data_IF_962865395810
#
_entry.id   IF_962865395810
#
_cell.length_a   1.000
_cell.length_b   1.000
_cell.length_c   1.000
_cell.angle_alpha   90.00
_cell.angle_beta   90.00
_cell.angle_gamma   90.00
#
_symmetry.space_group_name_H-M   'P 1'
#
loop_
_entity.id
_entity.type
_entity.pdbx_description
1 polymer ?
#
# COMPACT_ATOMS: atom_id res chain seq x y z
N UNK A 1 -71.91 -43.77 29.14
CA UNK A 1 -72.51 -43.32 27.64
C UNK A 1 -71.55 -42.54 26.67
N UNK A 2 -70.88 -42.83 25.88
CA UNK A 2 -69.74 -41.88 25.12
C UNK A 2 -70.88 -42.10 23.98
N UNK A 3 -71.07 -41.01 23.18
CA UNK A 3 -71.75 -41.32 22.24
C UNK A 3 -70.49 -41.86 20.84
N UNK A 4 -70.22 -42.61 20.24
CA UNK A 4 -69.45 -43.24 19.00
C UNK A 4 -70.08 -42.16 18.22
N UNK A 5 -69.54 -41.87 17.58
CA UNK A 5 -69.86 -40.92 15.85
C UNK A 5 -70.03 -42.32 14.85
N UNK A 6 -71.35 -42.57 14.70
CA UNK A 6 -71.77 -43.15 13.52
C UNK A 6 -71.29 -43.16 12.21
N UNK A 7 -70.84 -43.84 12.04
CA UNK A 7 -69.46 -44.23 10.95
C UNK A 7 -69.96 -44.03 9.55
N UNK A 8 -71.53 -43.75 9.62
CA UNK A 8 -73.20 -43.93 8.51
C UNK A 8 -72.56 -42.07 7.57
N UNK A 9 -72.05 -42.11 6.63
CA UNK A 9 -72.30 -41.68 5.63
C UNK A 9 -71.18 -40.39 5.20
N UNK A 10 -70.04 -40.95 4.97
CA UNK A 10 -69.38 -40.61 4.34
C UNK A 10 -69.70 -40.47 2.51
N UNK A 11 -69.67 -39.57 2.02
CA UNK A 11 -70.60 -39.57 0.50
C UNK A 11 -69.06 -39.64 -0.09
N UNK A 12 -69.33 -40.35 -1.51
CA UNK A 12 -68.37 -40.31 -2.66
C UNK A 12 -67.43 -39.25 -2.97
N UNK A 13 -68.19 -38.01 -3.02
CA UNK A 13 -67.73 -36.93 -2.89
C UNK A 13 -66.40 -36.22 -2.22
N UNK A 14 -66.53 -36.67 -0.95
CA UNK A 14 -65.94 -36.98 0.38
C UNK A 14 -64.54 -37.41 0.45
N UNK A 15 -65.15 -38.68 0.08
CA UNK A 15 -63.86 -39.90 -0.10
C UNK A 15 -63.08 -39.05 -1.69
N UNK A 16 -63.08 -38.83 -2.43
CA UNK A 16 -62.68 -38.16 -3.66
C UNK A 16 -61.80 -36.79 -3.13
N UNK A 17 -62.61 -36.17 -2.72
CA UNK A 17 -61.78 -34.82 -1.95
C UNK A 17 -60.94 -34.92 -1.11
N UNK A 18 -60.94 -35.93 -0.06
CA UNK A 18 -59.68 -36.89 0.70
C UNK A 18 -58.84 -37.24 0.12
N UNK A 19 -59.03 -38.34 -1.00
CA UNK A 19 -57.71 -38.76 -1.85
C UNK A 19 -56.80 -37.70 -2.17
N UNK A 20 -57.43 -36.91 -3.00
CA UNK A 20 -56.96 -35.65 -3.48
C UNK A 20 -56.01 -34.74 -3.05
N UNK A 21 -56.71 -34.12 -1.26
CA UNK A 21 -55.67 -34.16 -0.44
C UNK A 21 -55.07 -34.59 -0.12
N UNK A 22 -54.92 -36.08 0.30
CA UNK A 22 -53.66 -36.96 0.26
C UNK A 22 -52.79 -36.78 -0.79
N UNK A 23 -53.36 -36.83 -1.80
CA UNK A 23 -52.08 -36.66 -2.96
C UNK A 23 -51.44 -35.49 -3.13
N UNK A 24 -51.82 -34.20 -3.02
CA UNK A 24 -51.26 -33.30 -3.22
C UNK A 24 -50.59 -33.11 -1.77
N UNK A 25 -51.00 -33.80 -0.61
CA UNK A 25 -50.08 -33.75 0.85
C UNK A 25 -48.48 -34.58 0.19
N UNK A 26 -48.48 -35.95 -0.36
CA UNK A 26 -47.23 -36.38 -0.58
C UNK A 26 -46.64 -35.80 -1.65
N UNK A 27 -47.19 -35.30 -2.86
CA UNK A 27 -46.76 -34.20 -3.55
C UNK A 27 -45.23 -32.96 -3.01
N UNK A 28 -46.43 -32.53 -2.12
CA UNK A 28 -45.75 -31.39 -1.34
C UNK A 28 -44.58 -32.26 -0.46
N UNK A 29 -44.45 -33.35 0.45
CA UNK A 29 -43.60 -33.67 1.15
C UNK A 29 -42.27 -34.20 0.46
N UNK A 30 -42.44 -34.73 -0.77
CA UNK A 30 -41.46 -35.57 -2.18
C UNK A 30 -40.70 -34.47 -2.54
N UNK A 31 -41.59 -32.84 -2.81
CA UNK A 31 -40.68 -31.74 -3.22
C UNK A 31 -39.91 -30.97 -2.42
N UNK A 32 -40.78 -30.88 -0.86
CA UNK A 32 -39.78 -30.73 -0.04
C UNK A 32 -38.50 -31.27 0.53
N UNK A 33 -38.28 -32.64 0.34
CA UNK A 33 -37.17 -33.86 0.53
C UNK A 33 -36.44 -33.47 -0.42
N UNK A 34 -36.62 -33.05 -1.71
CA UNK A 34 -35.92 -32.51 -3.23
C UNK A 34 -35.51 -31.40 -2.52
N UNK A 35 -35.96 -30.26 -2.09
CA UNK A 35 -35.45 -29.32 -2.39
C UNK A 35 -35.02 -28.88 -0.67
N UNK A 36 -34.53 -30.14 -0.20
CA UNK A 36 -33.74 -30.28 1.49
C UNK A 36 -32.55 -30.81 0.77
N UNK A 37 -32.58 -31.99 0.03
CA UNK A 37 -31.33 -32.85 -0.88
C UNK A 37 -30.76 -31.10 -1.64
N UNK A 38 -31.36 -30.28 -2.11
CA UNK A 38 -30.26 -29.49 -3.14
C UNK A 38 -29.91 -28.05 -2.25
N UNK A 39 -30.37 -28.09 -1.13
CA UNK A 39 -29.82 -27.08 -0.07
C UNK A 39 -28.85 -27.67 0.50
N UNK A 40 -28.80 -28.75 1.35
CA UNK A 40 -27.18 -29.38 1.48
C UNK A 40 -26.47 -29.59 0.32
N UNK A 41 -26.78 -29.82 -0.42
CA UNK A 41 -25.96 -29.64 -1.67
C UNK A 41 -25.34 -28.59 -2.27
N UNK A 42 -26.22 -27.17 -2.51
CA UNK A 42 -25.55 -26.28 -2.38
C UNK A 42 -24.62 -25.31 -1.21
N UNK A 43 -25.03 -25.53 0.07
CA UNK A 43 -24.52 -25.71 1.48
C UNK A 43 -23.08 -26.62 1.10
N UNK A 44 -23.01 -27.25 0.75
CA UNK A 44 -21.40 -28.67 0.33
C UNK A 44 -20.82 -27.63 -0.78
N UNK A 45 -21.28 -26.89 -1.85
CA UNK A 45 -20.66 -26.49 -2.89
C UNK A 45 -19.99 -25.09 -2.05
N UNK A 46 -20.87 -24.15 -1.63
CA UNK A 46 -20.80 -23.18 -1.12
C UNK A 46 -19.21 -23.23 -0.04
N UNK A 47 -19.48 -24.11 0.45
CA UNK A 47 -18.30 -24.90 1.67
C UNK A 47 -16.58 -24.64 0.89
N UNK A 48 -17.03 -25.72 -0.33
CA UNK A 48 -15.97 -26.58 -0.85
C UNK A 48 -15.27 -25.09 -1.74
N UNK A 49 -15.77 -23.82 -2.59
CA UNK A 49 -15.51 -23.12 -3.18
C UNK A 49 -14.99 -22.02 -1.93
N UNK A 50 -15.78 -22.06 -0.76
CA UNK A 50 -14.86 -21.01 0.24
C UNK A 50 -13.62 -21.16 0.92
N UNK A 51 -13.20 -22.72 1.18
CA UNK A 51 -12.04 -23.45 1.16
C UNK A 51 -11.10 -23.09 -0.01
N UNK A 52 -11.45 -23.65 -1.03
CA UNK A 52 -10.49 -23.10 -2.39
C UNK A 52 -10.04 -21.74 -2.76
N UNK A 53 -11.27 -20.76 -2.42
CA UNK A 53 -10.65 -19.35 -2.56
C UNK A 53 -9.40 -19.20 -0.95
N UNK A 54 -10.18 -19.52 -0.53
CA UNK A 54 -9.29 -19.33 1.32
C UNK A 54 -7.59 -19.83 0.63
N UNK A 55 -7.97 -20.85 0.43
CA UNK A 55 -6.61 -21.60 -0.01
C UNK A 55 -5.57 -20.86 -1.00
N UNK A 56 -6.39 -20.12 -2.35
CA UNK A 56 -6.06 -19.24 -3.67
C UNK A 56 -4.93 -18.26 -2.70
N UNK A 57 -6.12 -17.51 -1.86
CA UNK A 57 -5.72 -16.41 -1.44
C UNK A 57 -4.64 -16.53 -0.03
N UNK A 58 -4.26 -17.88 0.48
CA UNK A 58 -3.05 -18.05 0.69
C UNK A 58 -1.81 -17.99 -0.23
N UNK A 59 -1.90 -19.06 -1.29
CA UNK A 59 -1.15 -18.87 -2.43
C UNK A 59 -1.03 -17.47 -2.85
N UNK A 60 -1.35 -17.00 -3.03
CA UNK A 60 -0.97 -15.67 -3.57
C UNK A 60 0.00 -14.44 -2.26
N UNK A 61 -0.93 -14.58 -1.31
CA UNK A 61 -0.21 -14.15 -0.29
C UNK A 61 1.42 -14.46 -0.03
N UNK A 62 1.27 -15.79 -0.47
CA UNK A 62 2.87 -16.59 -0.30
C UNK A 62 3.63 -16.04 -1.32
N UNK A 63 3.03 -15.78 -2.65
CA UNK A 63 3.75 -15.42 -3.51
C UNK A 63 3.89 -13.95 -3.36
N UNK A 64 3.30 -13.04 -2.85
CA UNK A 64 3.55 -11.68 -2.26
C UNK A 64 4.48 -11.65 -1.61
N UNK A 65 4.76 -12.59 -0.50
CA UNK A 65 5.94 -12.48 0.77
C UNK A 65 7.59 -12.94 0.00
N UNK A 66 7.32 -14.10 -0.89
CA UNK A 66 8.61 -14.50 -1.40
C UNK A 66 8.99 -12.93 -2.36
N UNK A 67 7.85 -12.42 -3.32
CA UNK A 67 8.17 -11.05 -4.00
C UNK A 67 8.66 -9.88 -3.57
N UNK A 68 7.93 -9.43 -2.51
CA UNK A 68 7.99 -8.62 -1.38
C UNK A 68 9.01 -8.10 -0.53
N UNK A 69 9.49 -9.45 0.06
CA UNK A 69 9.81 -9.57 1.15
C UNK A 69 9.00 -9.60 2.85
N UNK A 70 7.84 -8.74 2.93
CA UNK A 70 6.88 -8.29 3.74
C UNK A 70 5.49 -8.52 2.97
N UNK A 71 4.24 -9.00 3.73
CA UNK A 71 2.75 -9.43 3.84
C UNK A 71 2.25 -8.05 4.37
N UNK A 72 2.45 -6.94 4.09
CA UNK A 72 2.21 -6.09 4.82
C UNK A 72 0.37 -5.76 4.39
N UNK A 73 -0.50 -6.10 5.30
CA UNK A 73 -2.08 -6.23 4.80
C UNK A 73 -2.24 -4.92 5.10
N UNK A 74 -3.51 -4.54 4.71
CA UNK A 74 -4.03 -2.97 4.98
C UNK A 74 -3.71 -2.42 6.27
N UNK A 75 -3.02 -1.17 6.67
CA UNK A 75 -2.78 -0.83 7.82
C UNK A 75 -3.92 -0.66 8.71
N UNK A 76 -4.95 0.27 7.64
CA UNK A 76 -6.28 0.35 8.09
C UNK A 76 -7.49 -0.58 7.21
N UNK A 77 -9.02 -0.27 7.48
CA UNK A 77 -9.38 -0.74 6.11
C UNK A 77 -9.26 -0.14 4.95
N UNK A 78 -9.55 -1.18 3.83
CA UNK A 78 -9.43 -0.92 2.66
C UNK A 78 -10.16 0.39 2.54
N UNK A 79 -11.06 0.90 2.79
CA UNK A 79 -11.56 2.49 2.35
C UNK A 79 -10.75 3.29 2.90
N UNK A 80 -10.21 3.63 4.07
CA UNK A 80 -9.11 4.12 4.51
C UNK A 80 -7.58 3.97 3.63
N UNK A 81 -6.93 2.81 3.32
CA UNK A 81 -6.35 2.62 2.18
C UNK A 81 -6.49 3.60 0.60
N UNK A 82 -7.52 3.08 0.68
CA UNK A 82 -8.34 3.70 -0.68
C UNK A 82 -8.20 5.68 -0.68
N UNK A 83 -8.72 5.89 0.60
CA UNK A 83 -8.32 7.32 0.45
C UNK A 83 -6.69 7.97 0.64
N UNK A 84 -6.29 7.11 1.23
CA UNK A 84 -4.88 7.20 1.21
C UNK A 84 -3.83 6.86 -0.06
N UNK A 85 -3.97 6.56 -0.94
CA UNK A 85 -4.08 6.57 -2.24
C UNK A 85 -4.27 7.41 -2.89
N UNK A 86 -5.73 7.90 -2.99
CA UNK A 86 -6.16 9.36 -3.59
C UNK A 86 -5.53 10.55 -3.32
N UNK A 87 -5.19 10.79 -1.76
CA UNK A 87 -4.60 11.68 -1.42
C UNK A 87 -3.34 12.06 -1.85
N UNK A 88 -2.23 10.59 -2.18
CA UNK A 88 -1.18 10.48 -2.52
C UNK A 88 -0.96 10.46 -4.05
N UNK A 89 -2.31 10.21 -4.71
CA UNK A 89 -2.25 10.67 -6.18
C UNK A 89 -2.38 12.18 -6.56
N UNK A 90 -3.31 13.07 -5.76
CA UNK A 90 -3.76 14.32 -5.61
C UNK A 90 -2.28 14.94 -5.41
N UNK A 91 -2.03 14.70 -4.15
CA UNK A 91 -0.38 15.37 -4.17
C UNK A 91 1.01 15.40 -5.23
N UNK A 92 0.82 13.81 -5.31
CA UNK A 92 2.06 13.89 -6.66
C UNK A 92 1.45 14.50 -8.18
N UNK A 93 0.36 14.28 -8.59
CA UNK A 93 -0.25 15.58 -9.27
C UNK A 93 -0.21 16.71 -9.37
N UNK A 94 -0.59 17.40 -7.65
CA UNK A 94 -0.01 19.06 -7.47
C UNK A 94 1.85 19.14 -7.86
N UNK A 95 2.34 18.04 -6.95
CA UNK A 95 3.48 18.20 -7.35
C UNK A 95 4.53 18.00 -8.87
N UNK A 96 3.53 17.07 -10.01
CA UNK A 96 4.20 17.84 -11.30
C UNK A 96 3.33 19.03 -11.68
N UNK A 97 2.34 19.53 -11.53
CA UNK A 97 2.09 20.62 -11.92
C UNK A 97 2.87 21.79 -11.44
N UNK A 98 3.72 21.52 -10.33
CA UNK A 98 4.03 23.00 -9.95
C UNK A 98 5.35 22.75 -10.84
N UNK A 99 5.73 21.40 -10.92
CA UNK A 99 7.63 21.23 -11.91
C UNK A 99 6.97 21.91 -13.23
N UNK A 100 5.94 21.31 -13.90
CA UNK A 100 5.32 22.09 -14.97
C UNK A 100 5.78 23.27 -15.02
N UNK A 101 4.76 24.57 -14.31
CA UNK A 101 4.72 25.62 -14.18
C UNK A 101 5.96 26.26 -13.76
N UNK A 102 7.02 25.88 -13.25
CA UNK A 102 8.47 26.22 -12.99
C UNK A 102 9.36 25.96 -14.48
N UNK A 103 8.89 24.81 -15.24
CA UNK A 103 9.69 24.70 -16.53
C UNK A 103 9.22 25.67 -17.18
N UNK A 104 8.04 26.13 -17.29
CA UNK A 104 7.27 27.09 -18.13
C UNK A 104 7.84 28.54 -17.87
N UNK A 105 8.14 28.84 -16.56
CA UNK A 105 8.85 30.05 -16.19
C UNK A 105 9.80 30.32 -16.35
N UNK A 106 10.95 29.05 -16.89
CA UNK A 106 12.21 29.22 -16.77
C UNK A 106 12.61 29.29 -18.73
N UNK A 107 11.33 28.87 -19.34
CA UNK A 107 11.39 28.70 -20.71
C UNK A 107 10.80 30.36 -21.28
N UNK A 108 10.61 30.82 -20.32
CA UNK A 108 10.13 32.30 -20.99
C UNK A 108 11.23 33.07 -20.38
N UNK A 109 11.70 33.02 -19.21
CA UNK A 109 12.05 34.07 -18.66
C UNK A 109 14.02 33.55 -19.00
N UNK A 110 14.49 32.40 -19.26
CA UNK A 110 15.92 32.27 -19.69
C UNK A 110 16.36 32.81 -20.97
N UNK A 111 15.23 32.56 -22.25
CA UNK A 111 15.74 32.65 -23.69
C UNK A 111 16.47 31.74 -24.09
N UNK A 112 17.70 31.61 -23.05
CA UNK A 112 18.65 30.39 -23.54
C UNK A 112 18.50 28.61 -23.58
N UNK A 113 18.21 28.06 -24.30
CA UNK A 113 17.59 26.85 -24.55
C UNK A 113 16.10 26.30 -24.12
N UNK A 114 15.30 26.82 -25.53
CA UNK A 114 13.66 26.09 -25.12
C UNK A 114 13.76 24.75 -25.52
N UNK A 115 15.24 23.83 -25.99
CA UNK A 115 15.23 22.54 -26.43
C UNK A 115 15.65 21.92 -24.65
N UNK A 116 15.76 22.73 -23.88
CA UNK A 116 16.19 21.97 -22.92
C UNK A 116 14.80 22.05 -22.10
N UNK A 117 13.91 22.80 -22.43
CA UNK A 117 12.64 23.45 -21.05
C UNK A 117 11.69 22.02 -22.47
N UNK A 118 11.83 21.78 -23.59
CA UNK A 118 10.79 21.25 -24.29
C UNK A 118 11.31 19.46 -24.20
N UNK A 119 12.23 18.95 -23.46
CA UNK A 119 12.61 17.83 -23.79
C UNK A 119 12.38 17.29 -22.29
N UNK A 120 12.49 18.39 -21.65
CA UNK A 120 12.14 18.22 -20.11
C UNK A 120 10.60 17.47 -19.76
N UNK A 121 9.42 18.61 -20.58
CA UNK A 121 8.14 18.47 -20.78
C UNK A 121 7.85 17.21 -21.15
N UNK A 122 8.72 16.72 -22.51
CA UNK A 122 8.87 15.68 -23.46
C UNK A 122 8.91 14.45 -22.60
N UNK A 123 9.61 14.63 -21.60
CA UNK A 123 10.16 12.78 -20.44
C UNK A 123 9.33 13.26 -19.35
N UNK A 124 8.06 14.48 -18.95
CA UNK A 124 7.63 14.11 -17.89
C UNK A 124 6.29 13.69 -18.60
N UNK A 125 5.89 13.68 -19.71
CA UNK A 125 4.83 14.03 -20.55
C UNK A 125 4.60 12.31 -21.18
N UNK A 126 5.61 11.54 -21.54
CA UNK A 126 6.09 10.18 -21.66
C UNK A 126 5.40 9.44 -20.52
N UNK A 127 4.08 8.66 -20.91
CA UNK A 127 3.62 7.51 -19.93
C UNK A 127 4.55 6.77 -19.62
N UNK A 128 5.45 6.60 -18.39
CA UNK A 128 6.07 5.54 -17.81
C UNK A 128 5.86 4.30 -17.99
N UNK A 129 7.02 3.59 -19.08
CA UNK A 129 6.29 2.18 -19.51
C UNK A 129 6.47 1.23 -18.35
N UNK A 130 4.94 0.81 -18.59
CA UNK A 130 4.42 -0.02 -16.91
C UNK A 130 5.37 -1.34 -17.46
N UNK A 131 6.55 -1.31 -17.42
CA UNK A 131 7.44 -2.47 -17.39
C UNK A 131 8.72 -1.88 -16.84
N UNK A 132 8.85 -1.90 -15.68
CA UNK A 132 8.93 -3.01 -14.41
C UNK A 132 9.43 -2.52 -13.40
N UNK A 133 8.13 -2.14 -12.95
CA UNK A 133 8.24 -1.61 -11.60
C UNK A 133 8.62 -2.63 -10.53
N UNK A 134 8.99 -3.64 -10.58
CA UNK A 134 10.12 -4.64 -9.53
C UNK A 134 11.45 -3.85 -10.09
N UNK A 135 11.65 -3.68 -11.08
CA UNK A 135 13.75 -2.70 -11.44
C UNK A 135 13.64 -2.20 -10.64
N UNK A 136 12.28 -1.14 -10.77
CA UNK A 136 12.32 0.62 -10.64
C UNK A 136 12.09 0.58 -9.09
N UNK A 137 11.29 -0.44 -8.36
CA UNK A 137 11.46 -0.04 -6.83
C UNK A 137 12.92 -0.88 -6.46
N UNK A 138 13.61 -1.62 -7.17
CA UNK A 138 14.79 -2.47 -6.49
C UNK A 138 15.66 -0.95 -6.83
N UNK A 139 15.49 -0.34 -8.14
CA UNK A 139 16.78 1.22 -8.02
C UNK A 139 16.38 1.73 -7.15
N UNK A 140 15.26 2.73 -6.78
CA UNK A 140 14.54 3.33 -5.88
C UNK A 140 15.12 2.88 -4.75
N UNK A 141 14.92 1.98 -3.67
CA UNK A 141 15.68 1.40 -2.22
C UNK A 141 16.91 1.02 -2.43
N UNK A 142 17.52 0.97 -3.51
CA UNK A 142 19.05 0.97 -3.72
C UNK A 142 19.76 2.54 -3.02
N UNK A 143 18.78 3.42 -3.98
CA UNK A 143 19.20 5.29 -4.07
C UNK A 143 18.74 5.48 -2.42
N UNK A 144 17.73 5.16 -1.89
CA UNK A 144 16.95 5.68 -0.50
C UNK A 144 18.18 5.06 0.04
N UNK A 145 18.58 3.37 -0.15
CA UNK A 145 19.61 3.10 0.80
C UNK A 145 20.76 3.66 0.84
N UNK A 146 21.10 3.89 -0.16
CA UNK A 146 22.84 5.15 -0.21
C UNK A 146 22.43 6.54 0.39
N UNK A 147 21.21 7.28 0.04
CA UNK A 147 21.05 8.43 0.46
C UNK A 147 21.08 8.36 2.04
N UNK A 148 20.32 7.48 2.72
CA UNK A 148 20.25 7.53 4.23
C UNK A 148 21.89 7.01 4.46
N UNK A 149 22.96 5.94 4.35
CA UNK A 149 23.44 5.98 4.74
C UNK A 149 24.61 6.90 4.48
N UNK A 150 24.43 7.85 3.21
CA UNK A 150 25.24 9.30 3.39
C UNK A 150 24.76 10.19 4.42
N UNK A 151 23.46 10.12 4.74
CA UNK A 151 22.86 11.00 5.85
C UNK A 151 23.97 10.45 7.22
N UNK A 152 23.64 9.81 7.54
CA UNK A 152 23.94 8.63 8.75
C UNK A 152 25.52 9.17 8.81
N UNK A 153 26.29 9.17 7.56
CA UNK A 153 27.62 9.60 7.98
C UNK A 153 28.21 11.01 7.93
N UNK A 154 27.05 11.90 7.62
CA UNK A 154 27.12 13.12 7.47
C UNK A 154 27.33 13.82 9.30
N UNK A 155 26.26 12.76 10.02
CA UNK A 155 25.48 13.14 10.89
C UNK A 155 26.82 12.68 11.98
N UNK A 156 27.09 11.57 11.74
CA UNK A 156 28.32 11.25 12.15
C UNK A 156 29.35 11.91 12.50
N UNK A 157 30.00 12.59 11.14
CA UNK A 157 30.57 13.26 11.24
C UNK A 157 30.38 14.41 11.70
N UNK A 158 29.40 15.45 12.09
CA UNK A 158 29.05 16.41 12.56
C UNK A 158 29.41 16.01 13.60
N UNK A 159 28.98 15.22 14.15
CA UNK A 159 29.17 14.50 15.98
C UNK A 159 30.33 14.24 16.25
N UNK A 160 31.03 13.30 15.38
CA UNK A 160 32.90 13.19 15.76
C UNK A 160 33.36 15.19 15.95
N UNK A 161 33.00 16.27 14.93
CA UNK A 161 33.41 17.44 14.96
C UNK A 161 33.04 18.21 16.24
N UNK A 162 32.00 17.82 16.75
CA UNK A 162 31.60 18.33 17.82
C UNK A 162 32.29 18.16 19.44
N UNK A 163 32.29 16.61 19.22
CA UNK A 163 32.87 16.18 20.21
C UNK A 163 34.79 16.56 20.58
N UNK A 164 35.43 16.92 18.80
CA UNK A 164 36.58 17.62 19.17
C UNK A 164 36.37 19.00 19.20
N UNK A 165 35.72 19.60 19.15
CA UNK A 165 35.58 20.88 19.68
C UNK A 165 35.37 21.33 21.28
N UNK A 166 35.01 20.40 21.76
CA UNK A 166 34.68 20.28 23.17
C UNK A 166 35.68 20.06 23.91
N UNK A 167 36.18 19.56 23.30
CA UNK A 167 37.30 18.42 24.13
C UNK A 167 38.44 19.92 23.63
N UNK A 168 38.29 20.63 23.00
CA UNK A 168 39.07 21.53 22.57
C UNK A 168 39.35 22.77 23.45
N UNK A 169 37.78 22.45 23.37
CA UNK A 169 37.26 23.92 25.15
C UNK A 169 37.43 25.61 24.06
N UNK A 170 37.58 26.21 25.36
CA UNK A 170 37.36 27.64 24.46
C UNK A 170 38.26 28.47 24.28
N UNK A 171 38.54 29.28 23.13
CA UNK A 171 39.58 29.60 22.69
C UNK A 171 40.26 30.61 23.53
N UNK A 172 41.39 30.06 23.34
CA UNK A 172 42.79 30.97 24.26
C UNK A 172 42.28 32.36 24.48
N UNK A 173 43.44 32.73 25.24
CA UNK A 173 43.08 33.97 26.35
C UNK A 173 43.81 34.71 24.89
N UNK A 174 43.08 36.15 24.62
CA UNK A 174 43.34 36.79 23.62
C UNK A 174 42.96 36.42 22.07
N UNK A 175 42.22 35.52 22.00
CA UNK A 175 41.58 35.33 20.80
C UNK A 175 40.49 36.03 20.74
N UNK A 176 40.03 36.56 19.85
CA UNK A 176 38.71 37.19 19.35
C UNK A 176 37.50 35.72 19.40
N UNK A 177 36.20 36.03 19.85
CA UNK A 177 35.45 35.09 20.31
C UNK A 177 35.07 34.95 18.79
N UNK A 178 34.92 35.99 17.98
CA UNK A 178 34.13 35.81 16.64
C UNK A 178 35.31 35.43 15.41
N UNK A 179 36.51 35.32 15.58
CA UNK A 179 37.25 34.73 14.75
C UNK A 179 37.29 33.11 14.98
N UNK A 180 37.24 32.73 16.28
CA UNK A 180 37.05 31.65 16.54
C UNK A 180 35.97 31.03 16.00
N UNK A 181 34.52 31.81 16.38
CA UNK A 181 33.71 31.14 15.80
C UNK A 181 33.55 30.67 14.08
N UNK A 182 34.30 31.71 13.39
CA UNK A 182 34.45 31.40 11.96
C UNK A 182 35.29 30.73 11.55
N UNK A 183 36.18 30.20 12.36
CA UNK A 183 36.82 29.26 12.11
C UNK A 183 36.57 27.67 12.19
N UNK A 184 35.32 27.66 13.37
CA UNK A 184 34.73 26.47 13.58
C UNK A 184 33.98 25.87 12.46
N UNK A 185 32.76 27.32 12.05
CA UNK A 185 31.65 27.22 11.02
C UNK A 185 32.53 26.83 9.67
N UNK A 186 33.59 27.43 9.06
CA UNK A 186 34.44 26.78 8.11
C UNK A 186 34.88 25.20 8.31
N UNK A 187 35.30 24.69 9.50
CA UNK A 187 35.48 23.13 9.39
C UNK A 187 34.46 22.52 9.53
N UNK A 188 33.07 23.19 9.88
CA UNK A 188 31.72 22.52 9.91
C UNK A 188 31.08 22.34 8.12
N UNK A 189 31.49 23.49 7.77
CA UNK A 189 31.45 23.13 6.27
C UNK A 189 31.34 22.73 5.47
N UNK A 190 33.71 22.37 5.57
CA UNK A 190 34.23 21.61 5.25
C UNK A 190 33.84 20.07 5.43
N UNK A 191 33.50 19.76 6.26
CA UNK A 191 32.90 18.45 6.57
C UNK A 191 31.76 17.94 5.95
N UNK A 192 30.95 19.14 5.88
CA UNK A 192 29.37 19.12 5.35
C UNK A 192 29.30 18.76 3.75
N UNK A 193 30.30 19.31 2.72
CA UNK A 193 30.41 19.07 1.38
C UNK A 193 31.61 18.18 1.22
N UNK A 194 32.73 17.59 1.91
CA UNK A 194 33.95 16.74 0.87
C UNK A 194 34.02 15.46 1.86
N UNK A 195 33.04 14.66 1.64
CA UNK A 195 33.18 13.15 2.60
C UNK A 195 34.53 12.47 2.19
N UNK A 196 34.98 12.87 1.71
CA UNK A 196 36.49 12.09 0.71
C UNK A 196 37.56 12.74 1.80
N UNK A 197 37.93 13.29 2.39
CA UNK A 197 38.87 14.25 2.74
C UNK A 197 39.63 13.77 4.12
N UNK A 198 38.71 13.66 4.75
CA UNK A 198 39.21 12.64 6.12
C UNK A 198 39.46 11.20 6.36
N UNK A 199 41.04 11.07 6.40
CA UNK A 199 42.12 11.13 7.54
C UNK A 199 43.12 10.22 6.94
N UNK A 200 44.00 10.83 6.20
CA UNK A 200 45.65 10.41 6.03
C UNK A 200 46.07 11.82 6.77
N UNK A 201 46.54 11.96 8.25
CA UNK A 201 47.68 12.68 8.50
C UNK A 201 48.51 11.16 9.28
N UNK A 202 49.66 11.18 9.10
CA UNK A 202 50.65 10.75 9.59
C UNK A 202 51.47 11.55 10.78
#
# INVERSE_FOLDING_TARGET
MTDQPTLDTITPAEFTGLQLKAARMEHAVAEYAKLRVQLEDAERERDEHKESYLKACTTIAAMHEAAVGEVRGPNRGVVEDVEDVRLRAEQAEAAIARVHALADRWGNALGIDKTYARTLRATLDEPSPAATEATELEKTTRVFAALHQSAEQDVSRVIALYEQWVKAGPPPLGTSINRWWDSRLAELHAALLNPTKGTDHA
#
